data_IF_281883605780
#
_entry.id   IF_281883605780
#
_cell.length_a   1.000
_cell.length_b   1.000
_cell.length_c   1.000
_cell.angle_alpha   90.00
_cell.angle_beta   90.00
_cell.angle_gamma   90.00
#
_symmetry.space_group_name_H-M   'P 1'
#
loop_
_entity.id
_entity.type
_entity.pdbx_description
1 polymer ?
#
# COMPACT_ATOMS: atom_id res chain seq x y z
N UNK A 1 -12.25 0.08 -8.16
CA UNK A 1 -11.98 1.51 -8.35
C UNK A 1 -11.13 1.64 -6.82
N UNK A 2 -9.95 1.96 -6.91
CA UNK A 2 -9.37 1.51 -5.18
C UNK A 2 -9.31 3.14 -4.75
N UNK A 3 -9.04 4.23 -5.26
CA UNK A 3 -8.66 5.64 -4.99
C UNK A 3 -9.74 6.95 -5.34
N UNK A 4 -10.29 6.91 -5.03
CA UNK A 4 -11.10 8.12 -5.64
C UNK A 4 -10.50 9.20 -5.76
N UNK A 5 -10.28 9.83 -7.36
CA UNK A 5 -10.01 11.14 -7.70
C UNK A 5 -8.27 10.67 -8.12
N UNK A 6 -7.83 9.58 -7.85
CA UNK A 6 -6.71 8.69 -8.06
C UNK A 6 -6.39 7.31 -9.00
N UNK A 7 -7.68 7.01 -9.22
CA UNK A 7 -8.09 5.43 -10.12
C UNK A 7 -7.37 5.21 -11.54
N UNK A 8 -7.10 6.74 -12.51
CA UNK A 8 -7.44 6.71 -13.68
C UNK A 8 -5.71 7.11 -13.83
N UNK A 9 -5.13 7.71 -12.90
CA UNK A 9 -3.48 7.92 -12.66
C UNK A 9 -2.83 7.10 -11.79
N UNK A 10 -3.26 6.26 -11.06
CA UNK A 10 -2.15 5.49 -9.94
C UNK A 10 -2.52 3.58 -9.96
N UNK A 11 -1.20 3.01 -9.66
CA UNK A 11 -1.28 1.71 -9.73
C UNK A 11 -2.08 1.10 -8.18
N UNK A 12 -3.34 0.45 -8.32
CA UNK A 12 -3.44 0.43 -6.95
C UNK A 12 -2.87 -1.16 -6.12
N UNK A 13 -1.65 -1.41 -5.37
CA UNK A 13 -1.46 -2.38 -4.73
C UNK A 13 -2.41 -2.38 -3.16
N UNK A 14 -2.76 -4.08 -3.18
CA UNK A 14 -4.08 -4.03 -2.19
C UNK A 14 -3.08 -5.82 -1.54
N UNK A 15 -3.21 -5.61 0.02
CA UNK A 15 -3.15 -6.92 0.46
C UNK A 15 -3.66 -7.93 1.28
N UNK A 16 -4.04 -8.88 1.47
CA UNK A 16 -4.99 -9.60 2.27
C UNK A 16 -4.68 -9.33 3.63
N UNK A 17 -5.67 -8.34 4.72
CA UNK A 17 -5.47 -8.31 6.19
C UNK A 17 -6.44 -7.01 6.52
N UNK A 18 -5.04 -6.22 7.47
CA UNK A 18 -5.60 -5.06 7.74
C UNK A 18 -6.23 -4.77 9.50
N UNK A 19 -6.53 -6.10 9.37
CA UNK A 19 -7.26 -6.12 10.74
C UNK A 19 -6.73 -6.80 11.84
N UNK A 20 -6.73 -6.48 13.02
CA UNK A 20 -6.37 -7.44 13.87
C UNK A 20 -7.71 -8.50 14.74
N UNK A 21 -7.48 -9.62 15.21
CA UNK A 21 -8.46 -10.26 15.76
C UNK A 21 -9.71 -9.75 16.72
N UNK A 22 -9.29 -8.47 16.79
CA UNK A 22 -10.46 -7.35 17.63
C UNK A 22 -11.40 -6.34 16.72
N UNK A 23 -10.85 -6.54 15.44
CA UNK A 23 -11.42 -5.78 13.92
C UNK A 23 -10.84 -4.41 14.22
N UNK A 24 -9.71 -4.26 14.74
CA UNK A 24 -8.79 -2.90 14.85
C UNK A 24 -7.65 -3.09 13.91
N UNK A 25 -7.68 -1.43 12.97
CA UNK A 25 -6.95 -1.82 11.74
C UNK A 25 -5.13 -2.04 12.91
N UNK A 26 -4.48 -2.88 11.90
CA UNK A 26 -3.19 -3.16 12.15
C UNK A 26 -2.24 -4.11 11.17
N UNK A 27 -1.03 -3.49 10.72
CA UNK A 27 -0.37 -4.63 9.55
C UNK A 27 -0.20 -5.73 10.44
N UNK A 28 -1.15 -6.30 9.15
CA UNK A 28 -1.03 -8.10 9.53
C UNK A 28 -0.53 -8.76 8.27
N UNK A 29 0.44 -8.00 7.51
CA UNK A 29 1.26 -8.79 6.27
C UNK A 29 2.18 -9.77 6.81
N UNK A 30 2.14 -10.76 6.65
CA UNK A 30 3.01 -11.76 6.22
C UNK A 30 3.91 -11.79 6.03
N UNK A 31 5.32 -12.54 5.99
CA UNK A 31 6.69 -12.60 5.80
C UNK A 31 6.71 -12.48 4.00
N UNK A 32 5.85 -13.24 3.97
CA UNK A 32 5.61 -13.47 2.14
C UNK A 32 5.03 -12.65 1.79
N UNK A 33 4.01 -12.02 2.04
CA UNK A 33 3.49 -10.87 1.47
C UNK A 33 4.66 -9.33 1.47
N UNK A 34 5.25 -9.15 2.37
CA UNK A 34 6.09 -8.18 2.50
C UNK A 34 6.88 -8.74 1.52
N UNK A 35 8.00 -9.50 1.58
CA UNK A 35 8.40 -10.13 0.29
C UNK A 35 8.47 -9.58 -1.12
N UNK A 36 6.99 -10.09 -1.64
CA UNK A 36 6.09 -10.17 -2.69
C UNK A 36 5.91 -8.95 -3.19
N UNK A 37 5.73 -7.94 -2.14
CA UNK A 37 5.29 -6.50 -2.04
C UNK A 37 6.69 -5.22 -2.32
N UNK A 38 7.66 -5.77 -2.11
CA UNK A 38 8.79 -5.43 -2.31
C UNK A 38 9.33 -5.30 -3.97
N UNK A 39 8.79 -6.91 -4.24
CA UNK A 39 9.64 -7.50 -5.25
C UNK A 39 8.92 -6.42 -6.32
N UNK A 40 7.36 -6.24 -6.19
CA UNK A 40 6.56 -5.70 -7.26
C UNK A 40 6.57 -4.05 -7.10
N UNK A 41 6.53 -3.32 -5.86
CA UNK A 41 7.20 -2.03 -5.88
C UNK A 41 8.77 -2.15 -6.75
N UNK A 42 9.63 -2.88 -6.24
CA UNK A 42 10.53 -2.47 -7.41
C UNK A 42 10.16 -2.80 -8.75
N UNK A 43 9.95 -3.58 -9.26
CA UNK A 43 9.56 -3.72 -10.43
C UNK A 43 8.84 -2.97 -11.43
N UNK A 44 7.91 -2.16 -10.22
CA UNK A 44 6.91 -0.91 -10.72
C UNK A 44 7.73 0.11 -11.07
N UNK A 45 8.57 0.53 -9.87
CA UNK A 45 9.44 1.24 -10.08
C UNK A 45 10.73 1.73 -11.12
N UNK A 46 10.78 0.49 -11.66
CA UNK A 46 11.98 0.05 -13.00
C UNK A 46 11.12 0.28 -14.38
N UNK A 47 9.89 0.06 -13.97
CA UNK A 47 8.90 0.38 -15.50
C UNK A 47 8.21 1.91 -15.41
N UNK A 48 8.17 2.22 -14.18
CA UNK A 48 7.27 4.09 -13.96
C UNK A 48 8.13 4.65 -13.17
N UNK A 49 9.61 5.00 -13.93
CA UNK A 49 10.74 5.30 -12.44
C UNK A 49 10.48 6.85 -12.25
N UNK A 50 9.51 7.72 -12.84
CA UNK A 50 9.00 8.71 -11.57
C UNK A 50 7.71 8.46 -11.23
N UNK A 51 6.99 7.63 -10.56
CA UNK A 51 6.05 7.82 -9.91
C UNK A 51 6.85 6.89 -8.27
N UNK A 52 5.85 7.64 -7.55
CA UNK A 52 6.01 8.06 -6.53
C UNK A 52 5.19 6.99 -5.76
N UNK A 53 5.66 6.40 -4.42
CA UNK A 53 4.66 5.80 -3.49
C UNK A 53 3.96 5.79 -2.36
N UNK A 54 3.07 5.95 -2.28
CA UNK A 54 2.03 6.49 -0.66
C UNK A 54 0.72 5.39 -0.39
N UNK A 55 0.51 5.77 1.19
CA UNK A 55 -0.45 5.25 1.38
C UNK A 55 -1.96 5.46 0.99
N UNK A 56 -2.71 4.62 1.29
CA UNK A 56 -4.34 5.20 0.70
C UNK A 56 -4.97 6.15 1.89
N UNK A 57 -4.40 6.37 3.04
CA UNK A 57 -4.44 7.38 4.35
C UNK A 57 -3.76 8.42 3.94
N UNK A 58 -3.21 8.64 2.93
CA UNK A 58 -2.73 10.05 2.46
C UNK A 58 -3.77 11.19 1.82
N UNK A 59 -4.43 9.93 1.01
CA UNK A 59 -5.72 10.34 0.06
C UNK A 59 -6.93 10.81 0.93
N UNK A 60 -6.98 9.84 1.79
CA UNK A 60 -8.85 10.06 2.79
C UNK A 60 -8.57 9.61 4.13
N UNK A 61 -9.25 10.27 4.77
CA UNK A 61 -9.24 9.93 6.14
C UNK A 61 -9.84 8.52 6.26
N UNK A 62 -8.62 7.45 6.38
CA UNK A 62 -8.98 5.88 6.87
C UNK A 62 -7.57 5.62 7.39
N UNK A 63 -7.36 4.14 7.97
CA UNK A 63 -6.33 3.87 8.67
C UNK A 63 -5.76 2.71 7.31
N UNK A 64 -6.21 2.61 6.16
CA UNK A 64 -5.82 1.71 5.26
C UNK A 64 -4.43 2.47 4.41
N UNK A 65 -2.89 1.74 4.46
CA UNK A 65 -2.80 0.51 4.18
C UNK A 65 -2.50 -0.42 6.08
N UNK A 66 -3.02 0.09 7.23
CA UNK A 66 -2.51 0.00 8.36
C UNK A 66 -0.74 -0.09 8.67
N UNK A 67 -0.10 0.75 7.82
CA UNK A 67 0.97 0.61 8.38
C UNK A 67 1.92 1.61 7.64
N UNK A 68 2.77 2.50 7.74
CA UNK A 68 3.41 3.26 7.49
C UNK A 68 4.24 3.03 5.61
N UNK A 69 3.30 3.70 5.29
CA UNK A 69 4.29 3.90 4.35
C UNK A 69 5.63 4.75 3.43
N UNK A 70 5.45 5.83 4.08
CA UNK A 70 6.50 6.77 4.05
C UNK A 70 7.66 6.17 5.04
N UNK A 71 7.45 5.60 5.90
CA UNK A 71 8.42 4.82 6.68
C UNK A 71 9.32 3.54 5.87
N UNK A 72 8.76 3.01 5.33
CA UNK A 72 8.62 1.86 4.26
C UNK A 72 9.38 2.12 3.02
N UNK A 73 9.19 3.21 2.23
CA UNK A 73 9.74 3.22 1.17
C UNK A 73 9.87 4.93 0.43
N UNK A 74 9.65 6.08 1.67
CA UNK A 74 9.67 7.26 1.49
C UNK A 74 11.56 7.77 1.96
#
# INVERSE_FOLDING_TARGET
AHCKGHNSISIGICYIGGLSKKGKPKDTRTRDQKVAMRSLIEQLKEEYPLATIHGHNEFANKACPCFDVKKEWG
#
